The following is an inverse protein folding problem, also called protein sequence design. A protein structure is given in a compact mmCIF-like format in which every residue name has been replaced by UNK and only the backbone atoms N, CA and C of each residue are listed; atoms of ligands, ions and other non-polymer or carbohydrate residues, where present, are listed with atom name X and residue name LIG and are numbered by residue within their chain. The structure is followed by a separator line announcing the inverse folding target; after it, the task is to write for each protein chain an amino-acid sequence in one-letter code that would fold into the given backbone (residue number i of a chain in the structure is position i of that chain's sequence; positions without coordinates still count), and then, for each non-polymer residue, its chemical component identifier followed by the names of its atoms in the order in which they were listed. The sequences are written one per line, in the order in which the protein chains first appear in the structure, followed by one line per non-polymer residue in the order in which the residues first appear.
data_IF_363978538971
#
_entry.id   IF_363978538971
#
_cell.length_a   1.000
_cell.length_b   1.000
_cell.length_c   1.000
_cell.angle_alpha   90.00
_cell.angle_beta   90.00
_cell.angle_gamma   90.00
#
_symmetry.space_group_name_H-M   'P 1'
#
loop_
_entity.id
_entity.type
_entity.pdbx_description
1 polymer ?
#
# COMPACT_ATOMS: atom_id res chain seq x y z
N UNK A 1 -3.49 -11.71 0.94
CA UNK A 1 -3.40 -10.64 2.21
C UNK A 1 -4.06 -9.90 2.04
N UNK A 2 -5.25 -9.36 2.62
CA UNK A 2 -5.85 -7.50 2.28
C UNK A 2 -4.58 -6.07 3.09
N UNK A 3 -4.63 -5.82 1.65
CA UNK A 3 -3.60 -4.20 1.99
C UNK A 3 -4.40 -3.20 2.88
N UNK A 4 -5.56 -3.31 3.09
CA UNK A 4 -5.79 -2.85 4.52
C UNK A 4 -5.30 -3.21 5.82
N UNK A 5 -5.69 -4.59 5.66
CA UNK A 5 -5.15 -5.39 7.71
C UNK A 5 -3.64 -4.75 7.05
N UNK A 6 -3.27 -5.05 6.20
CA UNK A 6 -1.33 -4.67 6.31
C UNK A 6 -1.14 -3.29 7.00
N UNK A 7 -1.85 -2.37 5.95
CA UNK A 7 -1.69 -1.06 6.08
C UNK A 7 -2.28 -0.52 7.67
N UNK A 8 -3.17 -1.03 8.11
CA UNK A 8 -3.83 -0.65 9.78
C UNK A 8 -3.11 -1.44 11.02
N UNK A 9 -2.45 -2.68 10.22
CA UNK A 9 -1.71 -3.47 11.12
C UNK A 9 -0.16 -2.71 11.83
N UNK A 10 0.74 -1.40 10.30
CA UNK A 10 1.92 -1.35 10.56
C UNK A 10 1.28 -0.10 12.04
N UNK A 11 2.92 0.11 11.99
CA UNK A 11 3.23 1.39 13.68
C UNK A 11 2.63 2.82 12.73
N UNK A 12 1.92 3.43 13.78
CA UNK A 12 2.06 4.29 12.81
C UNK A 12 2.92 5.58 12.40
N UNK A 13 4.37 5.55 13.30
CA UNK A 13 5.36 6.13 11.98
C UNK A 13 5.66 5.07 11.03
N UNK A 14 5.26 4.12 10.78
CA UNK A 14 5.39 3.51 9.16
C UNK A 14 4.22 4.04 8.42
N UNK A 15 3.11 4.08 8.83
CA UNK A 15 2.65 4.25 7.76
C UNK A 15 2.67 5.21 6.52
N UNK A 16 2.58 6.55 6.97
CA UNK A 16 2.85 7.74 6.24
C UNK A 16 4.13 7.06 4.65
N UNK A 17 5.66 6.71 5.21
CA UNK A 17 5.78 5.78 4.09
C UNK A 17 5.69 4.80 3.63
N UNK A 18 4.65 3.78 4.23
CA UNK A 18 3.99 3.11 3.26
C UNK A 18 3.43 3.60 2.23
N UNK A 19 2.91 4.28 2.85
CA UNK A 19 1.65 5.23 1.74
C UNK A 19 2.53 6.03 0.48
N UNK A 20 3.34 6.65 0.70
CA UNK A 20 4.43 7.55 0.43
C UNK A 20 4.70 6.37 -0.89
N UNK A 21 5.50 5.63 -0.39
CA UNK A 21 6.57 4.53 -1.35
C UNK A 21 5.28 3.86 -2.48
N UNK A 22 4.31 3.69 -2.00
CA UNK A 22 2.79 2.57 -2.84
C UNK A 22 2.38 3.76 -3.64
N UNK A 23 2.60 5.36 -3.28
CA UNK A 23 1.43 5.95 -4.09
C UNK A 23 2.25 6.40 -5.19
N UNK A 24 3.50 6.74 -4.91
CA UNK A 24 4.71 6.88 -6.54
C UNK A 24 5.26 5.51 -6.91
N UNK A 25 5.13 4.67 -6.32
CA UNK A 25 5.25 3.22 -7.00
C UNK A 25 4.01 2.77 -8.57
N UNK A 26 3.22 3.40 -7.84
CA UNK A 26 1.46 2.82 -8.77
C UNK A 26 0.99 4.61 -9.34
N UNK A 27 1.86 5.69 -8.89
CA UNK A 27 1.20 6.99 -9.39
C UNK A 27 -0.28 7.61 -9.18
N UNK A 28 -0.66 6.98 -7.62
CA UNK A 28 -1.84 7.51 -7.01
C UNK A 28 -1.57 8.86 -6.07
N UNK A 29 -2.76 9.73 -6.12
CA UNK A 29 -2.48 10.71 -5.18
C UNK A 29 -3.00 10.21 -3.67
N UNK A 30 -2.99 10.76 -2.70
CA UNK A 30 -3.76 10.73 -1.44
C UNK A 30 -4.54 9.89 -1.43
N UNK A 31 -5.87 10.95 -2.31
CA UNK A 31 -7.31 10.02 -2.11
C UNK A 31 -7.38 8.94 -3.07
N UNK A 32 -6.80 8.75 -4.26
CA UNK A 32 -7.05 7.51 -5.04
C UNK A 32 -6.26 6.04 -4.07
N UNK A 33 -5.23 6.62 -3.19
CA UNK A 33 -4.61 5.16 -2.24
C UNK A 33 -5.80 4.95 -1.45
N UNK A 34 -6.18 5.82 -0.57
CA UNK A 34 -7.43 5.56 0.29
C UNK A 34 -8.31 4.80 -0.97
N UNK A 35 -8.87 5.09 -1.47
CA UNK A 35 -10.10 4.87 -2.17
C UNK A 35 -9.52 3.15 -2.69
N UNK A 36 -8.41 3.39 -3.40
CA UNK A 36 -8.00 1.84 -3.55
C UNK A 36 -7.90 1.00 -2.62
N UNK A 37 -7.27 1.35 -0.70
CA UNK A 37 -7.13 0.78 0.08
C UNK A 37 -8.50 0.45 0.43
N UNK A 38 -9.56 0.96 0.71
CA UNK A 38 -11.01 0.31 1.30
C UNK A 38 -12.01 -0.40 0.03
N UNK A 39 -11.66 0.01 -1.28
CA UNK A 39 -12.18 -0.91 -2.30
C UNK A 39 -11.57 -2.14 -2.77
N UNK A 40 -10.46 -2.09 -2.47
CA UNK A 40 -9.35 -3.73 -3.19
C UNK A 40 -9.11 -3.41 -4.58
N UNK A 41 -9.85 -2.27 -5.36
CA UNK A 41 -9.92 -2.68 -6.57
C UNK A 41 -8.47 -1.99 -7.43
N UNK A 42 -7.59 -3.38 -7.68
CA UNK A 42 -6.08 -3.09 -7.87
C UNK A 42 -5.83 -4.25 -9.11
N UNK A 43 -5.50 -3.29 -9.91
CA UNK A 43 -4.71 -4.27 -11.91
C UNK A 43 -3.83 -5.30 -10.83
N UNK A 44 -3.20 -6.40 -12.00
CA UNK A 44 -2.64 -6.87 -11.44
C UNK A 44 -1.46 -6.56 -11.41
N UNK A 45 -0.70 -5.32 -12.70
CA UNK A 45 0.83 -4.84 -12.30
C UNK A 45 0.58 -3.74 -10.82
N UNK A 46 -0.46 -3.01 -10.48
CA UNK A 46 -0.82 -2.70 -9.14
C UNK A 46 -0.30 -3.36 -8.01
N UNK A 47 -1.28 -4.73 -8.04
CA UNK A 47 -1.18 -5.75 -7.31
C UNK A 47 0.29 -6.08 -6.70
N UNK A 48 0.72 -6.38 -8.36
CA UNK A 48 2.57 -7.05 -7.76
C UNK A 48 3.73 -5.29 -7.39
N UNK A 49 3.17 -4.83 -7.32
CA UNK A 49 4.03 -3.23 -6.96
C UNK A 49 3.63 -3.69 -5.70
N UNK A 50 2.44 -3.27 -5.02
CA UNK A 50 2.02 -3.14 -3.73
C UNK A 50 2.47 -4.12 -2.72
N UNK A 51 2.21 -5.50 -2.77
CA UNK A 51 3.06 -6.69 -2.42
C UNK A 51 4.59 -6.85 -2.51
N UNK A 52 5.47 -6.16 -3.76
CA UNK A 52 6.32 -6.06 -3.13
C UNK A 52 6.91 -5.04 -2.49
N UNK A 53 6.18 -4.16 -1.99
CA UNK A 53 6.22 -3.21 -1.34
C UNK A 53 6.49 -3.80 0.40
N UNK A 54 5.00 -4.94 0.35
CA UNK A 54 4.49 -5.48 1.63
C UNK A 54 5.69 -6.02 2.25
N UNK A 55 6.37 -6.72 1.14
CA UNK A 55 7.52 -8.07 1.42
C UNK A 55 8.92 -7.11 1.91
N UNK A 56 8.76 -5.69 1.02
CA UNK A 56 9.77 -4.88 1.78
C UNK A 56 9.49 -4.61 3.29
N UNK A 57 8.55 -3.63 3.57
CA UNK A 57 8.06 -3.36 5.00
C UNK A 57 7.68 -4.24 5.71
N UNK A 58 7.63 -5.74 5.48
CA UNK A 58 7.50 -7.00 6.23
C UNK A 58 8.89 -7.97 6.83
N UNK A 59 9.69 -7.26 5.90
CA UNK A 59 11.18 -8.00 6.25
C UNK A 59 12.54 -6.82 6.72
N UNK A 60 12.06 -5.85 6.76
CA UNK A 60 12.77 -4.83 7.29
C UNK A 60 13.15 -4.55 8.96
#
# INVERSE_FOLDING_TARGET
MNIYNFYFGLPRTKRPKFRKTVSEACGWSYGTFYYKLNHGNLSKLEKRAVFSIINRFATA
#
